data_IF_895962745858
#
_entry.id   IF_895962745858
#
_cell.length_a   1.000
_cell.length_b   1.000
_cell.length_c   1.000
_cell.angle_alpha   90.00
_cell.angle_beta   90.00
_cell.angle_gamma   90.00
#
_symmetry.space_group_name_H-M   'P 1'
#
loop_
_entity.id
_entity.type
_entity.pdbx_description
1 polymer ?
#
# COMPACT_ATOMS: atom_id res chain seq x y z
N UNK A 1 4.54 7.22 -26.17
CA UNK A 1 4.39 8.33 -26.44
C UNK A 1 2.97 9.02 -25.24
N UNK A 2 3.31 10.23 -25.33
CA UNK A 2 1.77 11.22 -23.93
C UNK A 2 1.06 11.84 -24.97
N UNK A 3 0.00 11.40 -24.55
CA UNK A 3 -1.47 12.34 -25.23
C UNK A 3 -1.80 13.06 -24.25
N UNK A 4 -2.28 14.44 -24.14
CA UNK A 4 -3.35 14.91 -23.33
C UNK A 4 -4.71 15.00 -23.94
N UNK A 5 -5.92 14.36 -23.14
CA UNK A 5 -6.98 14.37 -23.32
C UNK A 5 -7.20 15.29 -22.38
N UNK A 6 -8.98 16.04 -23.12
CA UNK A 6 -9.76 17.21 -22.59
C UNK A 6 -11.16 16.38 -21.90
N UNK A 7 -10.68 16.03 -20.64
CA UNK A 7 -12.06 15.34 -20.26
C UNK A 7 -12.60 16.25 -18.84
N UNK A 8 -13.66 16.24 -19.19
CA UNK A 8 -13.56 16.36 -17.19
C UNK A 8 -14.79 15.46 -15.97
N UNK A 9 -14.36 14.61 -16.68
CA UNK A 9 -14.59 12.99 -15.95
C UNK A 9 -13.21 12.58 -14.99
N UNK A 10 -13.59 12.60 -13.38
CA UNK A 10 -12.22 12.65 -12.20
C UNK A 10 -11.70 11.09 -12.52
N UNK A 11 -10.80 10.68 -11.59
CA UNK A 11 -10.09 9.05 -12.02
C UNK A 11 -10.53 8.05 -11.76
N UNK A 12 -11.97 8.35 -10.49
CA UNK A 12 -12.69 7.68 -10.42
C UNK A 12 -13.65 7.63 -11.45
N UNK A 13 -14.29 8.34 -12.19
CA UNK A 13 -15.09 8.17 -13.27
C UNK A 13 -14.72 7.41 -14.47
N UNK A 14 -13.38 7.90 -14.59
CA UNK A 14 -12.78 7.08 -15.49
C UNK A 14 -12.84 5.73 -15.41
N UNK A 15 -11.90 5.20 -14.43
CA UNK A 15 -11.63 3.82 -13.71
C UNK A 15 -13.08 2.78 -13.52
N UNK A 16 -14.54 3.85 -13.48
CA UNK A 16 -15.77 3.16 -14.00
C UNK A 16 -16.02 2.28 -14.73
N UNK A 17 -15.20 3.01 -15.78
CA UNK A 17 -15.43 2.81 -17.30
C UNK A 17 -14.79 1.39 -17.58
N UNK A 18 -13.84 1.04 -16.94
CA UNK A 18 -12.43 0.04 -17.58
C UNK A 18 -12.85 -1.16 -15.98
N UNK A 19 -13.59 -0.52 -14.69
CA UNK A 19 -13.61 -1.25 -13.84
C UNK A 19 -13.89 -3.04 -13.70
N UNK A 20 -14.25 -3.40 -15.09
CA UNK A 20 -14.68 -4.83 -15.33
C UNK A 20 -13.88 -5.88 -16.63
N UNK A 21 -12.85 -4.42 -16.67
CA UNK A 21 -11.70 -5.68 -17.46
C UNK A 21 -10.65 -6.08 -17.19
N UNK A 22 -10.46 -7.21 -17.79
CA UNK A 22 -9.25 -8.35 -17.18
C UNK A 22 -8.62 -7.15 -16.10
N UNK A 23 -7.91 -7.67 -15.28
CA UNK A 23 -6.64 -6.91 -14.31
C UNK A 23 -6.87 -6.07 -14.25
N UNK A 24 -7.79 -5.02 -14.21
CA UNK A 24 -8.27 -3.64 -14.70
C UNK A 24 -7.28 -3.02 -13.26
N UNK A 25 -6.34 -1.77 -13.01
CA UNK A 25 -6.61 -1.10 -11.57
C UNK A 25 -6.22 0.13 -11.94
N UNK A 26 -7.09 1.22 -10.51
CA UNK A 26 -6.83 2.12 -10.26
C UNK A 26 -5.53 2.52 -9.09
N UNK A 27 -4.41 2.91 -9.30
CA UNK A 27 -3.63 3.57 -8.19
C UNK A 27 -4.08 4.73 -7.70
N UNK A 28 -4.67 5.21 -6.75
CA UNK A 28 -5.88 6.41 -6.45
C UNK A 28 -5.14 6.99 -5.55
N UNK A 29 -4.42 8.21 -5.78
CA UNK A 29 -4.45 9.25 -4.94
C UNK A 29 -5.91 10.42 -4.34
N UNK A 30 -6.56 9.65 -3.70
CA UNK A 30 -7.86 10.55 -3.09
C UNK A 30 -7.59 11.71 -2.64
N UNK A 31 -6.09 11.80 -1.96
CA UNK A 31 -5.98 13.27 -0.99
C UNK A 31 -4.69 13.56 -1.33
N UNK A 32 -4.19 15.00 -0.76
CA UNK A 32 -2.90 15.43 -0.97
C UNK A 32 -2.37 15.37 -2.20
N UNK A 33 -3.01 16.13 -3.46
CA UNK A 33 -2.45 16.75 -4.73
C UNK A 33 -1.11 17.94 -4.30
N UNK A 34 -1.04 18.51 -3.57
CA UNK A 34 0.24 19.21 -3.28
C UNK A 34 1.36 18.69 -2.85
N UNK A 35 1.54 17.16 -2.09
CA UNK A 35 2.53 16.44 -1.82
C UNK A 35 2.61 15.26 -2.12
N UNK A 36 1.75 13.99 -1.89
CA UNK A 36 2.11 12.24 -1.90
C UNK A 36 1.33 12.28 -2.99
N UNK A 37 0.16 12.93 -3.46
CA UNK A 37 -0.99 12.65 -3.95
C UNK A 37 -1.19 12.93 -5.18
N UNK A 38 -0.28 13.60 -5.76
CA UNK A 38 -0.62 14.09 -7.36
C UNK A 38 -0.99 13.43 -8.44
N UNK A 39 -0.88 12.16 -8.26
CA UNK A 39 -0.98 11.61 -9.79
C UNK A 39 -1.98 10.40 -9.16
N UNK A 40 -3.13 9.72 -9.92
CA UNK A 40 -3.72 8.46 -10.46
C UNK A 40 -3.74 8.02 -11.61
N UNK A 41 -3.48 6.59 -11.61
CA UNK A 41 -2.46 5.94 -12.71
C UNK A 41 -4.12 4.73 -12.96
N UNK A 42 -4.32 4.76 -14.16
CA UNK A 42 -5.53 3.61 -14.57
C UNK A 42 -5.04 3.14 -15.67
N UNK A 43 -5.26 1.66 -15.85
CA UNK A 43 -5.28 0.78 -16.97
C UNK A 43 -5.86 -0.73 -16.66
N UNK A 44 -5.73 -1.60 -17.48
CA UNK A 44 -6.70 -2.98 -17.59
C UNK A 44 -6.04 -3.57 -19.14
N UNK A 45 -6.11 -5.02 -19.04
CA UNK A 45 -5.84 -5.80 -20.01
C UNK A 45 -4.39 -5.78 -20.49
N UNK A 46 -3.72 -5.92 -19.16
CA UNK A 46 -2.39 -6.52 -19.63
C UNK A 46 -1.96 -7.40 -21.16
N UNK A 47 -0.94 -6.72 -21.62
CA UNK A 47 -0.37 -7.58 -22.04
C UNK A 47 0.39 -9.59 -21.71
N UNK A 48 1.08 -8.85 -20.60
CA UNK A 48 1.56 -9.84 -20.06
C UNK A 48 1.10 -10.21 -18.39
N UNK A 49 0.87 -11.00 -17.48
CA UNK A 49 0.47 -11.46 -16.19
C UNK A 49 1.71 -12.11 -15.31
N UNK A 50 2.60 -11.90 -14.90
CA UNK A 50 3.29 -12.31 -13.74
C UNK A 50 2.54 -12.87 -12.28
N UNK A 51 2.72 -14.06 -12.36
CA UNK A 51 2.38 -14.40 -10.93
C UNK A 51 2.76 -15.61 -10.03
N UNK A 52 3.02 -15.59 -8.84
CA UNK A 52 3.83 -16.57 -8.72
C UNK A 52 3.13 -16.64 -7.17
N UNK A 53 3.32 -18.29 -6.52
CA UNK A 53 2.76 -19.14 -5.42
C UNK A 53 3.43 -20.22 -5.08
N UNK A 54 4.08 -20.33 -3.83
CA UNK A 54 5.15 -20.95 -3.48
C UNK A 54 6.03 -21.68 -4.61
N UNK A 55 6.55 -20.97 -4.83
CA UNK A 55 7.79 -21.08 -5.81
C UNK A 55 9.15 -21.33 -5.26
N UNK A 56 9.69 -22.19 -6.26
CA UNK A 56 11.57 -22.93 -5.17
C UNK A 56 12.60 -21.44 -5.15
N UNK A 57 12.32 -21.16 -6.22
CA UNK A 57 12.78 -19.66 -6.45
C UNK A 57 12.64 -18.35 -6.09
N UNK A 58 13.57 -17.67 -5.75
CA UNK A 58 12.26 -16.32 -5.75
C UNK A 58 12.32 -15.33 -6.72
N UNK A 59 10.72 -14.99 -6.23
CA UNK A 59 9.90 -14.61 -7.57
C UNK A 59 10.35 -13.28 -8.13
N UNK A 60 11.01 -12.56 -7.46
CA UNK A 60 11.51 -11.06 -7.95
C UNK A 60 12.76 -11.49 -8.73
N UNK A 61 13.59 -12.61 -8.69
CA UNK A 61 13.90 -12.81 -10.15
C UNK A 61 13.33 -13.05 -11.33
N UNK A 62 12.17 -13.50 -11.30
CA UNK A 62 11.52 -13.32 -12.48
C UNK A 62 10.64 -12.28 -13.08
N UNK A 63 10.53 -11.73 -11.80
CA UNK A 63 10.32 -10.17 -12.61
C UNK A 63 11.11 -9.01 -12.90
N UNK A 64 12.47 -9.52 -12.13
CA UNK A 64 13.38 -9.07 -12.91
C UNK A 64 13.65 -8.65 -14.12
N UNK A 65 13.46 -10.31 -14.35
CA UNK A 65 14.02 -10.88 -15.77
C UNK A 65 13.40 -10.00 -17.12
N UNK A 66 11.93 -10.11 -16.85
CA UNK A 66 10.39 -9.77 -17.70
C UNK A 66 11.20 -8.35 -17.78
N UNK A 67 10.96 -7.20 -16.53
CA UNK A 67 11.81 -5.75 -16.68
C UNK A 67 12.19 -5.44 -17.48
N UNK A 68 13.80 -5.94 -17.27
CA UNK A 68 14.65 -6.45 -18.31
C UNK A 68 14.44 -6.65 -19.49
N UNK A 69 13.49 -7.10 -20.06
CA UNK A 69 12.97 -7.29 -21.57
C UNK A 69 12.21 -6.02 -22.41
N UNK A 70 11.76 -5.32 -21.47
CA UNK A 70 11.28 -4.10 -22.06
C UNK A 70 11.32 -3.07 -21.54
N UNK A 71 12.84 -2.34 -21.23
CA UNK A 71 13.38 -1.27 -20.53
C UNK A 71 12.71 -0.40 -21.77
N UNK A 72 12.51 1.13 -21.39
CA UNK A 72 12.58 1.83 -22.51
C UNK A 72 13.01 3.57 -21.22
N UNK A 73 13.20 4.54 -22.24
CA UNK A 73 13.64 6.04 -21.62
C UNK A 73 12.07 6.33 -21.32
N UNK A 74 12.05 7.31 -20.12
CA UNK A 74 10.83 8.02 -20.07
C UNK A 74 11.39 9.58 -19.98
N UNK A 75 11.18 10.04 -21.35
CA UNK A 75 11.32 11.51 -21.19
C UNK A 75 10.68 12.55 -20.91
N UNK A 76 9.06 12.12 -20.46
CA UNK A 76 8.10 12.97 -20.27
C UNK A 76 8.45 13.38 -18.72
N UNK A 77 7.34 14.68 -18.02
CA UNK A 77 7.28 14.86 -17.01
C UNK A 77 6.40 14.03 -15.85
N UNK A 78 5.57 12.89 -16.52
CA UNK A 78 5.11 12.12 -15.76
C UNK A 78 5.91 10.55 -15.65
N UNK A 79 5.76 10.29 -13.86
CA UNK A 79 6.53 9.19 -13.30
C UNK A 79 5.85 7.96 -13.91
N UNK A 80 5.47 7.47 -14.63
CA UNK A 80 4.49 6.24 -15.19
C UNK A 80 3.96 6.21 -16.40
N UNK A 81 4.52 5.36 -17.47
CA UNK A 81 3.68 6.03 -18.68
C UNK A 81 3.78 4.25 -19.18
N UNK A 82 4.14 3.01 -18.40
CA UNK A 82 3.75 1.66 -19.04
C UNK A 82 4.63 0.82 -18.23
N UNK A 83 4.60 -0.45 -17.33
CA UNK A 83 4.84 -1.16 -16.87
C UNK A 83 4.41 -1.94 -16.01
N UNK A 84 5.30 -2.48 -14.73
CA UNK A 84 4.19 -3.94 -13.93
C UNK A 84 3.58 -3.01 -12.97
N UNK A 85 2.58 -3.46 -12.69
CA UNK A 85 1.39 -3.06 -12.00
C UNK A 85 1.05 -3.99 -10.45
N UNK A 86 1.13 -4.11 -9.54
CA UNK A 86 0.66 -5.26 -8.86
C UNK A 86 0.88 -4.77 -7.10
N UNK A 87 1.25 -6.17 -6.62
CA UNK A 87 1.19 -6.29 -5.12
C UNK A 87 2.21 -7.05 -5.14
N UNK A 88 2.95 -7.33 -3.98
CA UNK A 88 4.11 -7.85 -3.39
C UNK A 88 3.52 -8.13 -1.61
N UNK A 89 3.18 -9.45 -1.99
CA UNK A 89 2.61 -10.32 -0.46
C UNK A 89 3.86 -10.16 0.89
N UNK A 90 3.08 -9.82 2.18
CA UNK A 90 4.32 -9.62 3.10
C UNK A 90 5.24 -11.49 3.55
N UNK A 91 4.57 -12.59 2.85
CA UNK A 91 5.16 -13.44 2.69
C UNK A 91 6.25 -13.87 1.73
N UNK A 92 6.03 -13.07 0.80
CA UNK A 92 7.59 -12.71 0.13
C UNK A 92 8.84 -12.31 0.99
N UNK A 93 8.75 -12.33 1.79
CA UNK A 93 9.91 -11.84 2.97
C UNK A 93 10.40 -13.36 2.93
N UNK A 94 9.90 -14.39 2.84
CA UNK A 94 10.23 -15.81 3.33
C UNK A 94 11.35 -16.48 1.96
N UNK A 95 11.17 -15.42 0.87
CA UNK A 95 12.34 -16.00 -0.32
C UNK A 95 13.44 -14.77 0.23
N UNK A 96 13.63 -13.51 0.70
CA UNK A 96 14.48 -12.85 0.60
C UNK A 96 15.26 -13.13 2.19
N UNK A 97 14.69 -13.93 3.38
CA UNK A 97 15.22 -13.96 4.65
C UNK A 97 14.79 -15.20 4.97
N UNK A 98 15.45 -16.11 5.16
CA UNK A 98 15.42 -17.55 6.27
C UNK A 98 14.82 -17.57 7.24
N UNK A 99 13.14 -17.53 7.58
CA UNK A 99 11.90 -17.77 8.20
C UNK A 99 11.36 -19.12 8.70
N UNK A 100 11.45 -18.91 9.76
CA UNK A 100 10.41 -20.84 10.28
C UNK A 100 9.36 -21.02 9.69
N UNK A 101 8.42 -19.74 9.32
CA UNK A 101 7.33 -20.37 8.31
C UNK A 101 6.38 -21.06 8.77
N UNK A 102 6.15 -20.91 10.43
CA UNK A 102 5.15 -21.60 10.99
C UNK A 102 3.52 -20.91 11.10
N UNK A 103 3.56 -19.98 10.52
CA UNK A 103 1.88 -19.47 10.05
C UNK A 103 1.48 -20.34 9.18
N UNK A 104 0.27 -20.32 9.41
CA UNK A 104 -0.93 -21.27 8.46
C UNK A 104 -1.15 -20.64 7.72
N UNK A 105 -0.74 -21.54 6.70
CA UNK A 105 -1.31 -20.91 5.04
C UNK A 105 -2.86 -21.13 5.03
N UNK A 106 -3.73 -20.02 5.45
CA UNK A 106 -5.27 -20.47 4.97
C UNK A 106 -5.95 -19.39 3.73
N UNK A 107 -5.14 -18.53 3.50
CA UNK A 107 -5.61 -17.82 1.96
C UNK A 107 -5.26 -18.76 0.72
N UNK A 108 -5.99 -18.45 -0.59
CA UNK A 108 -5.31 -19.07 -1.35
C UNK A 108 -5.17 -17.56 -2.70
N UNK A 109 -4.09 -16.85 -1.92
CA UNK A 109 -3.88 -15.85 -3.01
C UNK A 109 -2.12 -15.90 -3.53
N UNK A 110 -1.33 -15.21 -4.24
CA UNK A 110 -0.38 -14.88 -5.14
C UNK A 110 0.84 -14.27 -3.93
N UNK A 111 2.00 -15.26 -3.90
CA UNK A 111 3.23 -14.18 -3.13
C UNK A 111 3.69 -12.38 -3.63
N UNK A 112 3.05 -12.66 -5.10
CA UNK A 112 3.49 -11.83 -6.41
C UNK A 112 2.33 -12.01 -7.26
N UNK A 113 1.85 -10.79 -7.64
CA UNK A 113 1.05 -10.87 -8.58
C UNK A 113 1.37 -9.31 -9.22
N UNK A 114 2.07 -9.24 -10.40
CA UNK A 114 2.25 -8.12 -11.18
C UNK A 114 1.39 -8.11 -13.05
N UNK A 115 0.33 -7.13 -13.34
CA UNK A 115 0.59 -7.28 -15.04
C UNK A 115 0.99 -5.86 -15.20
N UNK A 116 1.71 -6.52 -16.88
CA UNK A 116 2.53 -5.59 -17.70
C UNK A 116 1.68 -4.90 -18.47
N UNK A 117 1.49 -3.69 -18.59
CA UNK A 117 0.95 -2.58 -19.34
C UNK A 117 1.83 -1.73 -20.36
N UNK A 118 1.02 -1.99 -21.26
CA UNK A 118 1.60 -0.81 -22.77
C UNK A 118 0.67 0.26 -22.76
N UNK A 119 -0.44 0.62 -22.27
CA UNK A 119 -0.70 1.73 -21.54
C UNK A 119 -1.43 2.34 -20.21
N UNK A 120 -0.90 3.10 -19.99
CA UNK A 120 -1.79 4.02 -18.55
C UNK A 120 -2.34 5.34 -19.15
N UNK A 121 -3.91 5.53 -18.32
CA UNK A 121 -4.39 7.14 -18.16
C UNK A 121 -3.76 7.72 -16.62
N UNK A 122 -3.50 8.83 -17.02
CA UNK A 122 -2.79 9.51 -15.82
C UNK A 122 -3.84 10.37 -16.05
N UNK A 123 -4.78 10.80 -14.28
CA UNK A 123 -4.58 11.91 -13.93
C UNK A 123 -3.51 12.99 -13.11
N UNK A 124 -3.44 13.75 -13.41
CA UNK A 124 -2.62 15.10 -12.46
C UNK A 124 -3.55 15.71 -12.45
N UNK A 125 -4.07 15.50 -10.72
CA UNK A 125 -4.57 16.21 -10.23
C UNK A 125 -4.33 17.66 -9.77
N UNK A 126 -3.14 17.99 -9.75
CA UNK A 126 -2.20 19.25 -9.71
C UNK A 126 -2.81 20.23 -10.68
N UNK A 127 -2.22 19.54 -12.02
CA UNK A 127 -2.61 20.64 -12.81
C UNK A 127 -4.06 20.16 -13.75
N UNK A 128 -4.91 19.30 -13.05
CA UNK A 128 -5.86 19.22 -13.82
C UNK A 128 -6.06 18.68 -15.34
N UNK A 129 -5.19 17.74 -15.47
CA UNK A 129 -5.23 17.36 -16.51
C UNK A 129 -5.11 16.03 -16.48
N UNK A 130 -5.56 15.04 -18.03
CA UNK A 130 -5.57 13.76 -18.19
C UNK A 130 -4.79 13.04 -18.92
N UNK A 131 -4.15 11.99 -19.39
CA UNK A 131 -3.45 12.33 -20.15
C UNK A 131 -3.62 10.69 -20.50
N UNK A 132 -2.79 10.25 -21.52
CA UNK A 132 -2.73 8.66 -22.08
C UNK A 132 -1.61 8.39 -22.40
N UNK A 133 -0.58 7.78 -21.95
CA UNK A 133 0.62 7.42 -21.86
C UNK A 133 0.80 6.24 -22.31
N UNK A 134 2.18 5.67 -23.43
CA UNK A 134 2.50 4.70 -23.54
C UNK A 134 3.65 4.44 -23.63
N UNK A 135 4.64 3.78 -23.48
CA UNK A 135 6.37 3.13 -23.04
C UNK A 135 6.77 2.97 -24.70
N UNK A 136 6.01 3.19 -25.73
CA UNK A 136 6.57 3.15 -27.17
C UNK A 136 7.09 2.28 -27.20
N UNK A 137 6.64 0.27 -26.63
CA UNK A 137 7.19 -0.62 -27.13
C UNK A 137 6.92 -1.33 -28.22
N UNK A 138 5.49 -0.85 -29.05
CA UNK A 138 4.76 -0.89 -30.20
C UNK A 138 4.26 0.26 -30.51
N UNK A 139 4.78 1.10 -31.50
CA UNK A 139 4.00 2.65 -31.64
C UNK A 139 3.00 2.56 -32.48
N UNK A 140 2.56 1.15 -33.06
CA UNK A 140 1.28 1.00 -34.26
C UNK A 140 0.14 0.44 -33.36
N UNK A 141 0.78 -0.42 -32.11
CA UNK A 141 -0.17 -0.92 -31.52
C UNK A 141 -0.72 -0.11 -30.55
N UNK A 142 0.14 0.75 -29.35
CA UNK A 142 0.08 1.81 -28.73
C UNK A 142 -1.15 2.84 -29.33
N UNK A 143 -0.65 3.41 -30.63
CA UNK A 143 -1.36 4.38 -30.87
C UNK A 143 -3.09 3.98 -31.13
N UNK A 144 -3.22 2.43 -31.70
CA UNK A 144 -4.57 1.90 -31.68
C UNK A 144 -5.04 1.94 -30.73
N UNK A 145 -4.54 1.33 -29.18
CA UNK A 145 -4.66 1.53 -27.86
C UNK A 145 -5.20 2.94 -27.67
N UNK A 146 -4.51 3.70 -27.46
CA UNK A 146 -4.72 5.11 -27.14
C UNK A 146 -5.69 6.05 -27.56
N UNK A 147 -6.31 5.85 -29.37
CA UNK A 147 -7.48 5.75 -29.87
C UNK A 147 -8.40 5.48 -29.60
N UNK A 148 -8.75 4.20 -29.05
CA UNK A 148 -9.84 3.34 -28.51
C UNK A 148 -9.74 3.84 -27.28
N UNK A 149 -9.00 3.71 -26.22
CA UNK A 149 -8.98 4.75 -25.01
C UNK A 149 -9.33 5.91 -24.65
N UNK A 150 -8.94 6.74 -25.47
CA UNK A 150 -9.52 7.97 -25.61
C UNK A 150 -11.25 8.30 -26.15
N UNK A 151 -11.73 7.49 -27.27
CA UNK A 151 -12.97 7.33 -28.14
C UNK A 151 -14.17 6.80 -26.49
N UNK A 152 -13.39 5.89 -25.86
CA UNK A 152 -14.35 5.43 -24.27
C UNK A 152 -14.75 6.50 -23.51
N UNK A 153 -13.61 7.47 -23.74
CA UNK A 153 -14.00 8.40 -22.44
C UNK A 153 -14.42 9.74 -22.70
N UNK A 154 -14.48 9.61 -24.20
CA UNK A 154 -14.82 11.15 -25.08
C UNK A 154 -16.28 10.58 -25.06
N UNK A 155 -17.08 9.29 -25.37
CA UNK A 155 -18.01 8.64 -25.58
C UNK A 155 -18.99 8.56 -24.23
N UNK A 156 -18.21 8.73 -23.42
CA UNK A 156 -18.86 8.06 -21.89
C UNK A 156 -19.28 9.68 -21.11
N UNK A 157 -18.21 10.85 -21.30
CA UNK A 157 -18.29 12.07 -21.35
C UNK A 157 -19.41 12.85 -21.83
N UNK A 158 -19.57 12.48 -23.18
CA UNK A 158 -21.50 12.80 -24.02
C UNK A 158 -22.51 12.14 -23.71
N UNK A 159 -22.14 10.27 -23.28
CA UNK A 159 -23.40 9.95 -22.86
C UNK A 159 -23.68 10.06 -21.59
N UNK A 160 -22.71 10.62 -20.28
CA UNK A 160 -23.26 9.92 -19.49
C UNK A 160 -22.14 9.30 -19.00
N UNK A 161 -21.46 9.09 -17.58
CA UNK A 161 -20.69 8.16 -16.79
C UNK A 161 -21.99 7.86 -15.82
N UNK A 162 -22.27 6.24 -15.38
CA UNK A 162 -23.03 5.65 -14.30
C UNK A 162 -23.18 6.65 -13.44
N UNK A 163 -24.08 7.31 -12.59
CA UNK A 163 -23.63 8.13 -11.25
C UNK A 163 -23.23 7.09 -10.40
N UNK A 164 -21.57 7.33 -9.84
CA UNK A 164 -21.44 6.54 -8.33
C UNK A 164 -22.88 6.91 -7.38
N UNK A 165 -23.32 5.69 -7.83
CA UNK A 165 -24.47 5.47 -6.70
C UNK A 165 -24.02 5.31 -5.17
N UNK A 166 -24.42 6.50 -4.26
CA UNK A 166 -24.01 6.69 -2.85
C UNK A 166 -24.87 6.27 -1.93
N UNK A 167 -25.95 5.70 -2.75
CA UNK A 167 -26.93 5.51 -1.97
C UNK A 167 -27.03 4.19 -1.35
N UNK A 168 -27.04 3.87 0.10
CA UNK A 168 -27.06 2.50 0.74
C UNK A 168 -27.78 1.53 0.76
N UNK A 169 -27.23 0.92 -0.59
CA UNK A 169 -28.11 -0.25 -0.65
C UNK A 169 -28.95 -1.00 1.06
N UNK A 170 -30.28 -1.37 1.16
CA UNK A 170 -30.10 -2.00 2.01
C UNK A 170 -29.69 -3.70 1.76
N UNK A 171 -28.33 -3.66 2.69
CA UNK A 171 -27.86 -4.96 3.21
C UNK A 171 -27.65 -5.78 4.16
N UNK A 172 -27.90 -7.08 4.33
CA UNK A 172 -27.57 -6.76 5.89
C UNK A 172 -26.05 -6.87 6.39
N UNK A 173 -25.74 -7.02 7.92
CA UNK A 173 -25.02 -6.44 8.59
C UNK A 173 -23.66 -7.83 8.20
N UNK A 174 -22.47 -7.15 7.55
CA UNK A 174 -21.43 -8.39 7.85
C UNK A 174 -20.91 -8.61 9.45
N UNK A 175 -21.45 -9.73 9.55
CA UNK A 175 -20.72 -10.13 11.08
C UNK A 175 -19.00 -10.60 10.87
N UNK A 176 -18.47 -10.02 11.45
CA UNK A 176 -16.89 -10.50 10.88
C UNK A 176 -16.42 -11.09 12.18
N UNK A 177 -15.39 -12.32 12.54
CA UNK A 177 -14.76 -12.36 13.44
C UNK A 177 -13.53 -12.75 13.04
N UNK A 178 -12.84 -12.56 14.10
CA UNK A 178 -10.93 -12.89 14.48
C UNK A 178 -10.17 -14.17 14.35
N UNK A 179 -9.12 -14.08 13.80
CA UNK A 179 -8.56 -15.53 14.12
C UNK A 179 -7.32 -15.27 15.63
N UNK A 180 -8.24 -14.06 16.49
CA UNK A 180 -7.80 -14.47 17.94
C UNK A 180 -9.14 -13.89 18.62
N UNK A 181 -8.93 -14.86 19.93
CA UNK A 181 -9.60 -14.24 20.63
C UNK A 181 -8.98 -13.21 21.72
N UNK A 182 -9.87 -12.08 22.19
CA UNK A 182 -8.94 -10.80 22.82
C UNK A 182 -8.15 -10.98 23.96
N UNK A 183 -8.14 -12.43 24.45
CA UNK A 183 -7.17 -13.44 25.18
C UNK A 183 -5.70 -13.37 24.70
N UNK A 184 -6.04 -13.96 23.75
CA UNK A 184 -4.96 -14.39 22.69
C UNK A 184 -4.16 -13.91 22.40
N UNK A 185 -5.03 -12.60 21.93
CA UNK A 185 -4.31 -10.84 21.16
C UNK A 185 -3.01 -10.57 22.39
N UNK A 186 -4.19 -10.37 23.81
CA UNK A 186 -3.47 -9.78 25.11
C UNK A 186 -2.35 -10.49 25.40
N UNK A 187 -2.24 -12.23 25.16
CA UNK A 187 -1.08 -13.03 25.45
C UNK A 187 0.21 -12.92 24.64
N UNK A 188 -0.09 -12.58 23.60
CA UNK A 188 0.68 -12.50 22.32
C UNK A 188 1.42 -11.02 22.77
N UNK A 189 0.63 -9.79 22.85
CA UNK A 189 1.30 -8.62 23.37
C UNK A 189 2.28 -8.90 24.45
N UNK A 190 1.75 -9.59 26.08
CA UNK A 190 2.66 -10.14 26.90
C UNK A 190 4.25 -10.57 26.51
N UNK A 191 3.83 -11.65 25.17
CA UNK A 191 5.24 -12.11 24.84
C UNK A 191 5.90 -11.45 24.06
N UNK A 192 5.41 -10.23 23.30
CA UNK A 192 6.47 -9.70 22.46
C UNK A 192 7.26 -9.03 23.62
N UNK A 193 6.44 -8.24 24.80
CA UNK A 193 6.92 -7.81 26.34
C UNK A 193 8.33 -8.48 26.83
N UNK A 194 8.35 -9.68 26.58
CA UNK A 194 9.09 -10.31 27.31
C UNK A 194 10.20 -10.71 26.26
N UNK A 195 10.06 -10.82 25.04
CA UNK A 195 11.17 -10.87 24.31
C UNK A 195 11.83 -9.36 23.86
N UNK A 196 11.20 -8.05 24.30
CA UNK A 196 12.09 -7.40 24.72
C UNK A 196 12.73 -6.66 25.94
N UNK A 197 11.96 -7.92 26.60
CA UNK A 197 12.54 -7.48 28.27
C UNK A 197 13.84 -8.44 27.88
N UNK A 198 14.33 -9.86 27.84
CA UNK A 198 15.02 -10.35 27.30
C UNK A 198 16.28 -9.61 26.33
N UNK A 199 15.72 -8.55 25.48
CA UNK A 199 17.16 -8.05 24.71
C UNK A 199 16.58 -8.48 23.49
N UNK A 200 15.98 -9.34 22.99
CA UNK A 200 15.72 -10.23 21.64
C UNK A 200 15.25 -8.93 20.65
N UNK A 201 14.73 -8.20 20.87
CA UNK A 201 14.11 -6.98 20.27
C UNK A 201 13.50 -5.60 20.92
N UNK A 202 13.39 -4.79 20.25
CA UNK A 202 12.92 -3.29 20.76
C UNK A 202 11.54 -3.43 20.50
N UNK A 203 10.72 -3.79 18.94
CA UNK A 203 9.33 -3.43 18.83
C UNK A 203 9.30 -5.11 17.80
N UNK A 204 8.02 -5.19 17.95
CA UNK A 204 7.38 -5.93 16.81
C UNK A 204 6.00 -6.08 16.67
N UNK A 205 5.79 -5.63 15.34
CA UNK A 205 4.45 -5.22 14.85
C UNK A 205 3.78 -6.52 15.04
N UNK A 206 2.40 -6.96 16.27
CA UNK A 206 1.83 -7.60 15.89
C UNK A 206 -0.18 -7.49 15.71
N UNK A 207 -0.28 -7.96 14.74
CA UNK A 207 -1.56 -8.21 14.10
C UNK A 207 -2.51 -9.39 14.16
N UNK A 208 -4.24 -8.91 13.79
CA UNK A 208 -5.11 -9.81 14.18
C UNK A 208 -5.73 -9.54 12.56
N UNK A 209 -6.03 -10.94 12.16
CA UNK A 209 -7.54 -10.73 11.20
C UNK A 209 -8.90 -10.99 11.21
N UNK A 210 -9.19 -9.95 10.45
CA UNK A 210 -11.08 -10.56 10.52
C UNK A 210 -11.39 -11.13 9.38
N UNK A 211 -12.33 -11.67 8.97
CA UNK A 211 -12.96 -11.91 8.20
C UNK A 211 -14.74 -11.91 7.92
N UNK A 212 -15.23 -11.88 6.93
CA UNK A 212 -16.80 -12.36 6.78
C UNK A 212 -17.15 -12.24 5.47
N UNK A 213 -18.51 -12.16 5.72
CA UNK A 213 -19.30 -12.30 4.44
C UNK A 213 -20.03 -10.90 3.80
N UNK A 214 -19.86 -11.02 3.07
CA UNK A 214 -20.78 -9.63 2.17
C UNK A 214 -21.19 -9.73 0.83
N UNK A 215 -22.36 -9.00 0.31
CA UNK A 215 -22.70 -9.52 -1.04
C UNK A 215 -22.33 -7.67 -1.78
N UNK A 216 -22.05 -6.96 -0.98
CA UNK A 216 -21.46 -5.89 -1.63
C UNK A 216 -20.06 -6.01 -2.66
N UNK A 217 -20.28 -5.62 -3.76
CA UNK A 217 -19.57 -5.64 -4.85
C UNK A 217 -18.14 -4.62 -4.68
N UNK A 218 -17.16 -5.53 -5.44
CA UNK A 218 -15.85 -5.02 -4.73
C UNK A 218 -15.42 -3.26 -5.35
N UNK A 219 -16.13 -2.74 -6.55
CA UNK A 219 -16.12 -1.71 -6.55
C UNK A 219 -17.00 -0.63 -5.68
N UNK A 220 -17.98 -1.04 -4.86
CA UNK A 220 -18.67 -0.49 -4.14
C UNK A 220 -18.27 -0.54 -2.76
N UNK A 221 -17.35 -1.70 -2.23
CA UNK A 221 -16.55 -1.43 -1.62
C UNK A 221 -15.71 -0.78 -0.97
N UNK A 222 -15.09 -0.45 -2.63
CA UNK A 222 -13.99 0.74 -2.74
C UNK A 222 -13.95 2.07 -2.62
N UNK A 223 -15.59 2.46 -3.40
CA UNK A 223 -15.83 3.22 -3.99
C UNK A 223 -16.17 4.02 -1.97
N UNK A 224 -16.76 2.87 -1.37
CA UNK A 224 -17.37 3.60 0.28
C UNK A 224 -15.84 3.49 1.37
N UNK A 225 -14.77 2.86 0.93
CA UNK A 225 -13.63 3.26 1.42
C UNK A 225 -13.04 4.44 1.46
N UNK A 226 -12.35 4.96 -0.08
CA UNK A 226 -12.08 5.85 -0.84
C UNK A 226 -13.08 7.23 0.00
N UNK A 227 -14.13 7.22 0.04
CA UNK A 227 -15.18 8.21 0.47
C UNK A 227 -14.88 8.42 2.14
N UNK A 228 -14.61 7.18 2.81
CA UNK A 228 -14.46 7.28 4.61
C UNK A 228 -13.46 7.28 4.71
N UNK A 229 -12.15 6.98 4.27
CA UNK A 229 -10.98 7.55 4.59
C UNK A 229 -10.31 7.76 3.55
N UNK A 230 -10.00 8.51 2.97
CA UNK A 230 -9.53 8.92 1.76
C UNK A 230 -7.91 8.73 1.85
N UNK A 231 -7.39 8.77 1.42
CA UNK A 231 -5.45 8.22 1.14
C UNK A 231 -4.57 8.84 -0.05
N UNK A 232 -3.48 8.99 0.24
CA UNK A 232 -2.51 9.57 -0.91
C UNK A 232 -2.02 8.05 -2.13
N UNK A 233 -2.17 6.53 -1.30
CA UNK A 233 -1.42 5.57 -2.25
C UNK A 233 -2.85 4.75 -1.69
N UNK A 234 -3.77 5.04 -2.22
CA UNK A 234 -5.11 3.94 -2.16
C UNK A 234 -4.96 2.98 -3.81
N UNK A 235 -5.24 2.06 -3.93
CA UNK A 235 -5.57 1.03 -5.15
C UNK A 235 -6.69 0.09 -4.89
N UNK A 236 -7.18 0.05 -6.11
CA UNK A 236 -7.97 -1.26 -6.18
C UNK A 236 -7.38 -1.97 -7.67
N UNK A 237 -7.29 -3.38 -7.31
CA UNK A 237 -6.33 -4.69 -8.58
C UNK A 237 -7.56 -5.08 -8.78
N UNK A 238 -8.44 -5.32 -9.69
CA UNK A 238 -9.06 -6.30 -10.95
C UNK A 238 -8.88 -7.88 -11.42
N UNK A 239 -7.78 -8.48 -10.01
CA UNK A 239 -7.29 -9.98 -10.81
C UNK A 239 -8.81 -11.07 -10.83
N UNK A 240 -8.53 -11.59 -11.73
CA UNK A 240 -9.36 -13.28 -12.12
C UNK A 240 -9.85 -13.44 -10.64
N UNK A 241 -9.41 -13.87 -10.06
CA UNK A 241 -9.89 -15.14 -8.52
C UNK A 241 -10.00 -13.96 -7.34
N UNK A 242 -9.65 -12.98 -7.44
CA UNK A 242 -9.80 -11.84 -6.27
C UNK A 242 -9.66 -10.53 -6.01
N UNK A 243 -10.40 -9.49 -5.70
CA UNK A 243 -9.86 -7.88 -5.46
C UNK A 243 -9.15 -7.69 -4.34
N UNK A 244 -8.15 -7.17 -4.55
CA UNK A 244 -7.24 -6.10 -3.56
C UNK A 244 -8.07 -4.47 -3.41
N UNK A 245 -8.87 -4.26 -2.32
CA UNK A 245 -8.80 -2.92 -2.25
C UNK A 245 -7.89 -2.53 -1.52
N UNK A 246 -7.11 -1.63 -1.21
CA UNK A 246 -6.33 -0.43 -0.73
C UNK A 246 -6.77 0.40 -0.35
N UNK A 247 -6.63 1.55 0.67
CA UNK A 247 -6.62 2.77 1.04
C UNK A 247 -5.63 3.01 2.08
N UNK A 248 -4.06 2.85 1.52
CA UNK A 248 -3.00 2.89 2.52
C UNK A 248 -2.93 4.69 2.54
N UNK A 249 -2.17 5.26 3.66
CA UNK A 249 -1.50 6.29 4.36
C UNK A 249 -0.06 6.25 4.18
N UNK A 250 0.60 5.21 3.67
CA UNK A 250 2.01 4.87 4.27
C UNK A 250 2.54 4.40 2.68
N UNK A 251 3.87 4.99 2.56
CA UNK A 251 4.54 5.27 1.24
C UNK A 251 5.73 3.97 1.94
N UNK A 252 5.60 2.57 1.27
CA UNK A 252 7.00 1.77 1.98
C UNK A 252 8.36 2.17 1.11
N UNK A 253 8.12 2.87 -0.38
CA UNK A 253 9.56 3.27 -1.01
C UNK A 253 9.31 3.79 -2.28
N UNK A 254 9.93 5.00 -2.83
CA UNK A 254 9.72 5.29 -4.16
C UNK A 254 11.16 5.36 -4.78
N UNK A 255 11.21 5.61 -5.98
CA UNK A 255 12.48 5.48 -6.55
C UNK A 255 12.38 6.54 -8.19
N UNK A 256 12.76 7.36 -8.34
CA UNK A 256 12.84 7.86 -9.38
C UNK A 256 14.01 8.73 -9.70
N UNK A 257 14.04 8.71 -11.26
CA UNK A 257 15.31 8.87 -11.47
C UNK A 257 16.38 8.46 -10.18
N UNK A 258 16.72 7.71 -10.29
CA UNK A 258 17.97 6.76 -9.11
C UNK A 258 17.19 7.29 -7.63
N UNK A 259 16.57 8.36 -7.39
CA UNK A 259 16.47 9.06 -6.05
C UNK A 259 15.65 8.10 -5.24
N UNK A 260 16.09 7.71 -4.04
CA UNK A 260 15.35 6.96 -3.35
C UNK A 260 14.66 7.64 -2.07
N UNK A 261 13.20 7.58 -1.81
CA UNK A 261 12.58 8.03 -0.67
C UNK A 261 12.12 7.00 0.13
N UNK A 262 11.64 6.78 1.27
CA UNK A 262 10.91 6.08 2.31
C UNK A 262 10.23 7.79 3.33
N UNK A 263 9.59 7.08 3.47
CA UNK A 263 8.60 8.15 4.85
C UNK A 263 7.92 7.58 5.72
N UNK A 264 8.75 6.92 7.03
CA UNK A 264 7.52 6.39 7.91
C UNK A 264 7.03 7.50 8.69
N UNK A 265 6.14 6.55 9.32
CA UNK A 265 5.09 7.10 9.92
C UNK A 265 5.00 6.88 11.31
N UNK A 266 5.39 7.43 12.84
CA UNK A 266 4.60 7.04 13.60
C UNK A 266 4.51 8.13 14.55
N UNK A 267 3.34 7.75 15.60
CA UNK A 267 2.61 8.64 16.51
C UNK A 267 1.35 9.34 15.41
N UNK A 268 0.33 9.49 16.33
CA UNK A 268 -1.12 10.09 15.70
C UNK A 268 -1.90 10.66 16.41
N UNK A 269 -1.94 12.14 16.46
CA UNK A 269 -3.52 12.75 16.99
C UNK A 269 -4.51 13.00 16.17
N UNK A 270 -5.47 12.98 16.41
CA UNK A 270 -6.55 13.44 15.78
C UNK A 270 -6.65 14.84 15.52
N UNK A 271 -7.30 15.70 14.76
CA UNK A 271 -7.20 16.87 14.11
C UNK A 271 -8.21 17.59 15.10
N UNK A 272 -7.74 18.78 16.17
CA UNK A 272 -8.68 19.57 17.18
C UNK A 272 -10.07 20.15 16.46
N UNK A 273 -10.86 20.19 17.53
CA UNK A 273 -12.04 20.65 16.62
C UNK A 273 -11.88 22.61 16.58
N UNK A 274 -10.98 23.04 17.13
CA UNK A 274 -10.43 24.02 16.65
C UNK A 274 -9.22 24.38 16.72
N UNK A 275 -8.46 25.71 15.79
CA UNK A 275 -6.90 25.91 15.85
C UNK A 275 -6.23 26.00 17.26
N UNK A 276 -6.83 26.13 17.97
CA UNK A 276 -6.08 26.30 19.64
C UNK A 276 -5.72 24.81 20.20
N UNK A 277 -6.98 23.89 20.06
CA UNK A 277 -7.14 22.43 20.27
C UNK A 277 -6.11 21.41 19.05
N UNK A 278 -6.15 21.92 18.03
CA UNK A 278 -5.00 21.75 16.75
C UNK A 278 -3.72 21.93 17.18
N UNK A 279 -3.42 22.87 17.40
CA UNK A 279 -2.05 23.18 17.90
C UNK A 279 -1.56 22.47 19.12
N UNK A 280 -1.96 22.29 20.02
CA UNK A 280 -2.17 21.53 21.30
C UNK A 280 -1.83 20.00 21.33
N UNK A 281 -3.04 19.65 20.17
CA UNK A 281 -2.74 18.10 19.64
C UNK A 281 -1.19 17.75 18.87
N UNK A 282 -0.87 18.76 18.44
CA UNK A 282 0.27 19.13 17.37
C UNK A 282 1.90 18.72 18.76
N UNK A 283 1.10 19.69 19.65
CA UNK A 283 2.57 19.56 20.66
C UNK A 283 2.39 18.65 21.33
N UNK A 284 1.29 18.14 21.81
CA UNK A 284 1.72 16.53 22.56
C UNK A 284 2.02 15.84 22.09
N UNK A 285 2.07 15.61 20.26
CA UNK A 285 2.57 14.32 19.98
C UNK A 285 4.45 15.39 19.55
N UNK A 286 4.44 16.25 18.75
CA UNK A 286 5.99 17.02 18.86
C UNK A 286 6.48 16.44 20.50
N UNK A 287 6.11 16.64 21.38
CA UNK A 287 6.91 16.40 22.76
C UNK A 287 6.61 14.94 23.44
N UNK A 288 6.00 14.04 22.48
CA UNK A 288 5.68 12.73 22.65
C UNK A 288 7.60 11.86 22.87
N UNK A 289 7.80 11.66 23.93
CA UNK A 289 8.96 10.86 23.96
C UNK A 289 9.36 9.82 23.59
N UNK A 290 7.77 9.07 23.73
CA UNK A 290 7.37 7.68 23.13
C UNK A 290 7.63 7.27 21.45
N UNK A 291 6.96 8.60 20.75
CA UNK A 291 6.61 8.22 19.32
C UNK A 291 7.76 8.75 18.44
N UNK A 292 8.25 9.79 19.15
CA UNK A 292 9.81 10.08 18.86
C UNK A 292 10.90 8.90 18.83
N UNK A 293 11.19 8.18 20.00
CA UNK A 293 12.04 6.82 20.26
C UNK A 293 11.14 5.76 19.13
N UNK A 294 9.89 5.56 18.78
CA UNK A 294 9.29 4.62 17.64
C UNK A 294 10.04 4.99 16.50
N UNK A 295 9.51 6.13 16.26
CA UNK A 295 10.86 6.77 14.81
C UNK A 295 11.87 6.78 14.76
N UNK A 296 12.29 7.02 15.52
CA UNK A 296 13.89 7.09 15.61
C UNK A 296 14.82 5.67 14.83
N UNK A 297 13.93 4.55 15.84
CA UNK A 297 14.40 3.47 15.57
C UNK A 297 13.89 3.19 14.16
N UNK A 298 12.83 3.32 13.81
CA UNK A 298 12.50 2.78 12.16
C UNK A 298 13.06 3.63 11.27
N UNK A 299 13.34 5.13 11.72
CA UNK A 299 14.18 6.01 10.72
C UNK A 299 15.85 4.88 10.52
N UNK A 300 16.01 5.01 11.76
CA UNK A 300 17.66 4.01 11.62
C UNK A 300 17.48 2.70 11.04
N UNK A 301 16.80 1.79 11.30
CA UNK A 301 16.07 0.77 10.38
C UNK A 301 16.24 0.94 8.59
N UNK A 302 15.90 1.97 8.35
CA UNK A 302 15.42 2.41 7.31
C UNK A 302 16.40 2.75 6.46
N UNK A 303 17.36 3.65 7.23
CA UNK A 303 18.53 4.44 7.05
C UNK A 303 19.83 2.84 6.32
N UNK A 304 19.47 2.10 7.40
CA UNK A 304 20.33 0.78 6.71
C UNK A 304 19.75 0.05 5.74
N UNK A 305 18.62 -0.32 6.01
CA UNK A 305 18.35 -0.76 4.01
C UNK A 305 18.13 -0.12 3.23
N UNK A 306 18.40 1.29 3.17
CA UNK A 306 18.65 1.80 1.88
C UNK A 306 20.37 2.24 1.45
N UNK A 307 20.93 2.22 2.77
CA UNK A 307 22.39 2.07 2.64
C UNK A 307 22.99 0.94 1.87
N UNK A 308 22.51 -0.01 1.95
CA UNK A 308 22.84 -1.34 0.93
C UNK A 308 23.12 -1.23 -0.18
N UNK A 309 21.92 -0.40 -0.95
CA UNK A 309 21.63 0.04 -2.34
C UNK A 309 22.10 1.50 -2.84
N UNK A 310 22.01 1.83 -1.79
CA UNK A 310 22.90 3.46 -2.68
C UNK A 310 24.37 4.12 -2.28
N UNK A 311 24.45 4.54 -3.24
CA UNK A 311 25.78 5.46 -3.30
C UNK A 311 26.04 5.90 -1.86
N UNK A 312 27.88 5.37 -1.80
CA UNK A 312 28.52 5.51 -0.52
C UNK A 312 27.61 7.37 0.02
N UNK A 313 27.65 7.40 1.47
CA UNK A 313 27.70 8.78 2.09
C UNK A 313 26.47 9.92 1.11
N UNK A 314 25.42 9.10 0.28
CA UNK A 314 24.50 9.64 -0.48
C UNK A 314 23.08 9.43 0.82
N UNK A 315 22.83 8.55 1.62
CA UNK A 315 22.35 8.75 2.28
C UNK A 315 21.85 9.82 3.58
N UNK A 316 20.55 10.38 3.53
CA UNK A 316 20.06 11.45 4.75
C UNK A 316 18.94 11.37 4.89
N UNK A 317 18.60 11.79 6.34
CA UNK A 317 17.44 12.25 6.64
C UNK A 317 17.38 13.57 6.72
N UNK A 318 16.74 14.01 5.84
CA UNK A 318 16.15 15.46 5.72
C UNK A 318 15.61 16.46 6.45
N UNK A 319 14.14 15.53 6.52
CA UNK A 319 12.99 15.78 7.79
C UNK A 319 13.17 14.20 9.19
N UNK A 320 13.49 15.12 10.01
CA UNK A 320 12.99 14.01 11.11
C UNK A 320 11.97 14.84 12.19
N UNK A 321 11.04 14.22 13.20
CA UNK A 321 10.01 14.44 13.61
C UNK A 321 9.34 15.59 13.04
N UNK A 322 9.28 15.71 11.95
CA UNK A 322 8.00 17.11 11.44
C UNK A 322 6.71 16.31 11.49
N UNK A 323 5.79 17.10 12.08
CA UNK A 323 4.11 17.19 11.85
C UNK A 323 3.81 17.98 11.18
N UNK A 324 2.94 16.83 10.40
CA UNK A 324 2.47 17.02 8.97
C UNK A 324 0.66 16.49 9.51
N UNK A 325 0.11 17.64 9.53
CA UNK A 325 -1.26 17.36 9.19
C UNK A 325 -2.17 17.35 7.95
N UNK A 326 -2.73 16.24 8.06
CA UNK A 326 -3.84 15.32 7.77
C UNK A 326 -5.37 15.91 7.61
N UNK A 327 -6.18 15.92 6.64
CA UNK A 327 -7.83 16.02 6.81
C UNK A 327 -8.26 15.42 8.35
N UNK A 328 -8.13 14.41 8.55
CA UNK A 328 -8.33 13.98 10.11
C UNK A 328 -7.46 13.45 10.99
N UNK A 329 -6.22 13.82 10.71
CA UNK A 329 -4.64 13.88 12.03
C UNK A 329 -3.93 14.01 11.53
N UNK A 330 -2.89 14.42 12.58
CA UNK A 330 -1.41 14.92 12.61
C UNK A 330 -0.39 13.20 12.87
N UNK A 331 0.01 13.52 12.03
CA UNK A 331 1.13 12.64 11.85
C UNK A 331 2.21 13.01 12.10
N UNK A 332 3.39 12.43 13.11
CA UNK A 332 4.65 12.50 13.11
C UNK A 332 5.89 11.88 12.13
N UNK A 333 6.30 12.26 11.25
CA UNK A 333 6.99 12.10 9.96
C UNK A 333 8.64 11.92 10.15
N UNK A 334 9.02 11.20 9.40
CA UNK A 334 10.07 11.65 9.45
C UNK A 334 10.44 11.02 7.62
N UNK A 335 11.36 11.23 6.69
CA UNK A 335 11.93 11.06 5.18
C UNK A 335 13.63 11.33 5.13
N UNK A 336 13.47 9.59 4.74
CA UNK A 336 15.10 9.12 4.50
C UNK A 336 15.21 8.71 3.03
N UNK A 337 16.10 9.76 2.76
CA UNK A 337 16.48 9.57 1.58
C UNK A 337 18.21 8.61 0.83
N UNK A 338 18.21 8.44 -0.74
CA UNK A 338 19.51 8.24 -0.77
C UNK A 338 19.51 8.17 -2.30
N UNK A 339 20.73 7.80 -2.99
CA UNK A 339 20.84 7.65 -4.34
C UNK A 339 21.30 6.51 -4.63
N UNK A 340 20.22 5.79 -5.73
CA UNK A 340 20.62 4.03 -5.79
C UNK A 340 22.11 3.95 -6.59
N UNK A 341 22.75 3.26 -6.37
CA UNK A 341 24.18 2.49 -6.76
C UNK A 341 23.91 2.46 -8.66
N UNK A 342 24.49 2.61 -9.12
CA UNK A 342 24.69 2.25 -10.73
C UNK A 342 24.36 1.08 -11.39
N UNK A 343 24.71 0.24 -10.63
CA UNK A 343 24.51 -0.82 -10.59
C UNK A 343 23.60 -1.86 -10.21
N UNK A 344 22.28 -0.81 -9.67
CA UNK A 344 21.14 -1.48 -8.92
C UNK A 344 19.99 -1.44 -10.08
N UNK A 345 19.14 -2.25 -9.61
CA UNK A 345 17.47 -1.70 -10.22
C UNK A 345 16.71 -1.44 -9.15
N UNK A 346 15.78 -1.74 -9.77
CA UNK A 346 14.17 -1.49 -8.75
C UNK A 346 13.89 -2.57 -8.07
N UNK A 347 14.32 -4.26 -8.49
CA UNK A 347 14.26 -5.60 -7.86
C UNK A 347 15.26 -5.35 -6.78
N UNK A 348 16.47 -5.16 -7.00
CA UNK A 348 17.64 -5.12 -5.87
C UNK A 348 17.24 -4.03 -4.81
N UNK A 349 15.87 -2.73 -4.89
CA UNK A 349 15.84 -2.24 -3.73
C UNK A 349 14.40 -2.69 -3.37
N UNK A 350 13.87 -3.43 -3.67
CA UNK A 350 12.59 -4.30 -3.15
C UNK A 350 13.03 -5.49 -2.29
N UNK A 351 14.48 -6.21 -2.76
CA UNK A 351 15.19 -7.18 -2.11
C UNK A 351 16.10 -6.80 -0.77
N UNK A 352 16.20 -5.47 -0.88
CA UNK A 352 17.05 -4.77 -0.02
C UNK A 352 16.36 -4.31 1.19
N UNK A 353 14.89 -3.70 0.96
CA UNK A 353 14.61 -2.28 1.72
C UNK A 353 12.79 -3.43 2.05
N UNK A 354 12.57 -4.91 1.78
CA UNK A 354 11.44 -5.41 2.00
C UNK A 354 11.29 -6.57 3.20
N UNK A 355 10.53 -6.83 4.10
CA UNK A 355 9.22 -5.90 3.83
C UNK A 355 9.37 -4.49 5.26
N UNK A 356 8.73 -3.70 4.70
CA UNK A 356 8.71 -2.08 5.19
C UNK A 356 9.18 -2.30 6.89
N UNK A 357 10.15 -1.74 7.46
CA UNK A 357 10.49 -1.32 8.68
C UNK A 357 9.49 -1.37 9.40
N UNK A 358 8.62 -0.05 9.43
CA UNK A 358 7.66 -0.08 10.27
C UNK A 358 6.33 -1.06 10.41
N UNK A 359 6.38 -1.63 9.78
CA UNK A 359 5.19 -2.82 9.96
C UNK A 359 5.32 -4.25 10.75
N UNK A 360 6.71 -4.45 10.13
CA UNK A 360 7.93 -5.44 11.19
C UNK A 360 8.13 -5.56 12.49
N UNK A 361 9.10 -4.61 12.71
CA UNK A 361 9.71 -4.74 13.94
C UNK A 361 11.22 -4.43 13.82
N UNK A 362 11.76 -4.07 15.36
CA UNK A 362 13.38 -3.68 14.98
C UNK A 362 14.14 -4.84 15.75
N UNK A 363 15.59 -5.03 15.96
CA UNK A 363 15.81 -6.22 14.76
C UNK A 363 14.97 -6.70 13.66
N UNK A 364 14.86 -6.11 12.21
CA UNK A 364 13.80 -6.57 11.87
C UNK A 364 13.48 -8.45 11.46
N UNK A 365 14.92 -8.89 10.81
CA UNK A 365 14.77 -10.77 11.21
C UNK A 365 14.32 -10.87 12.35
N UNK A 366 14.42 -10.87 13.18
CA UNK A 366 14.71 -11.07 14.70
C UNK A 366 12.91 -11.42 14.75
N UNK A 367 12.42 -10.01 14.65
CA UNK A 367 10.79 -9.36 14.72
C UNK A 367 10.22 -9.85 14.29
N UNK A 368 10.60 -10.67 12.74
CA UNK A 368 9.75 -11.32 11.75
C UNK A 368 9.69 -12.56 12.17
N UNK A 369 10.29 -13.45 13.01
CA UNK A 369 10.59 -14.68 13.32
C UNK A 369 9.89 -15.11 14.78
N UNK A 370 9.53 -13.70 15.28
CA UNK A 370 8.55 -13.51 16.65
C UNK A 370 6.86 -13.27 15.91
N UNK A 371 7.02 -12.60 14.77
CA UNK A 371 5.57 -12.60 14.50
C UNK A 371 5.16 -13.96 13.89
N UNK A 372 5.81 -14.66 12.92
CA UNK A 372 5.61 -16.10 12.39
C UNK A 372 5.40 -17.28 13.37
N UNK A 373 5.79 -16.93 14.71
CA UNK A 373 5.70 -17.56 16.06
C UNK A 373 4.26 -17.20 16.46
N UNK A 374 3.82 -15.98 16.48
CA UNK A 374 2.45 -15.65 17.99
C UNK A 374 1.44 -15.44 16.89
N UNK A 375 1.78 -15.00 15.43
CA UNK A 375 0.36 -14.85 14.60
C UNK A 375 -0.23 -16.44 13.82
N UNK A 376 -1.52 -16.54 13.84
CA UNK A 376 -1.63 -17.93 13.78
C UNK A 376 -2.12 -18.35 11.72
N UNK A 377 -1.94 -17.44 11.22
CA UNK A 377 -1.71 -17.59 9.85
C UNK A 377 -0.92 -16.22 9.22
N UNK A 378 -0.76 -16.87 8.25
CA UNK A 378 0.18 -15.59 7.08
C UNK A 378 -0.45 -13.89 6.80
N UNK A 379 0.29 -13.47 6.59
CA UNK A 379 -0.37 -12.05 6.57
C UNK A 379 -1.01 -11.80 5.13
N UNK A 380 -0.39 -12.57 4.11
CA UNK A 380 -0.92 -12.35 2.39
C UNK A 380 -0.61 -10.68 2.14
N UNK A 381 -1.09 -10.22 1.89
CA UNK A 381 -0.97 -8.88 1.22
C UNK A 381 -1.03 -8.13 2.20
N UNK A 382 -1.57 -8.20 3.56
CA UNK A 382 -1.56 -7.06 4.32
C UNK A 382 -0.05 -6.92 4.77
N UNK A 383 0.47 -5.42 5.17
CA UNK A 383 2.08 -5.35 5.57
C UNK A 383 2.84 -5.92 4.37
N UNK A 384 2.42 -5.97 3.24
CA UNK A 384 3.04 -6.30 1.89
C UNK A 384 3.27 -4.59 0.87
N UNK A 385 3.10 -4.67 -0.11
CA UNK A 385 3.21 -3.39 -0.91
C UNK A 385 2.27 -3.25 -2.35
N UNK A 386 1.65 -2.63 -2.50
CA UNK A 386 1.12 -2.36 -3.82
C UNK A 386 1.38 -0.87 -4.26
N UNK A 387 2.00 -1.13 -5.54
CA UNK A 387 2.03 0.14 -6.23
C UNK A 387 2.24 -0.31 -8.17
N UNK A 388 3.73 0.58 -8.49
CA UNK A 388 4.26 0.23 -10.05
C UNK A 388 5.59 0.22 -10.04
N UNK A 389 5.95 -0.37 -11.12
CA UNK A 389 7.58 -0.29 -11.39
C UNK A 389 7.47 -0.30 -12.95
N UNK A 390 7.75 0.98 -13.51
CA UNK A 390 7.99 1.71 -14.79
C UNK A 390 8.64 0.77 -15.69
N UNK A 391 8.76 0.97 -16.75
CA UNK A 391 9.51 -0.08 -17.96
C UNK A 391 11.11 0.70 -17.55
N UNK A 392 11.23 2.45 -17.42
CA UNK A 392 12.17 3.07 -16.94
C UNK A 392 13.00 2.90 -15.74
N UNK A 393 12.72 1.65 -14.83
CA UNK A 393 13.15 0.99 -13.79
C UNK A 393 12.72 1.95 -12.64
N UNK A 394 11.69 3.31 -12.61
CA UNK A 394 11.16 4.00 -11.45
C UNK A 394 10.29 3.15 -10.79
N UNK A 395 9.56 3.79 -9.82
CA UNK A 395 8.60 2.83 -8.93
C UNK A 395 7.98 3.77 -7.52
N UNK A 396 7.08 3.77 -7.50
CA UNK A 396 6.40 4.15 -6.37
C UNK A 396 5.49 2.95 -5.94
N UNK A 397 5.77 2.42 -4.32
CA UNK A 397 5.36 1.83 -3.80
C UNK A 397 4.52 1.90 -2.27
N UNK A 398 3.49 1.36 -2.34
CA UNK A 398 2.91 1.29 -0.49
C UNK A 398 3.44 1.09 0.44
N UNK A 399 2.53 1.27 1.60
CA UNK A 399 2.43 -0.29 2.46
C UNK A 399 1.29 -0.77 2.30
N UNK A 400 1.04 -1.62 2.68
CA UNK A 400 -0.63 -2.88 2.10
C UNK A 400 -0.97 -2.60 3.59
N UNK A 401 -1.67 -1.58 4.05
CA UNK A 401 -2.02 -1.36 5.23
C UNK A 401 -3.72 -0.71 5.16
N UNK A 402 -4.75 -0.78 5.87
CA UNK A 402 -6.24 -0.95 5.31
C UNK A 402 -6.69 -0.84 3.81
N UNK A 403 -5.99 -2.53 3.98
CA UNK A 403 -6.69 -3.55 2.81
C UNK A 403 -7.25 -4.31 3.34
N UNK A 404 -8.30 -4.63 1.95
CA UNK A 404 -9.30 -5.28 2.13
C UNK A 404 -8.78 -6.63 1.06
N UNK A 405 -8.88 -7.86 1.27
CA UNK A 405 -9.13 -8.99 -0.19
C UNK A 405 -10.57 -9.66 0.12
N UNK A 406 -10.89 -9.26 -1.39
CA UNK A 406 -11.90 -9.49 -1.75
C UNK A 406 -12.23 -10.90 -2.32
N UNK A 407 -12.76 -12.35 -1.81
CA UNK A 407 -12.37 -13.32 -2.56
C UNK A 407 -13.92 -13.85 -3.15
N UNK A 408 -14.90 -13.87 -3.96
CA UNK A 408 -16.56 -13.85 -4.31
C UNK A 408 -16.80 -13.25 -3.13
N UNK A 409 -17.79 -13.81 -2.02
CA UNK A 409 -18.38 -13.44 -0.97
C UNK A 409 -17.55 -13.12 -0.03
N UNK A 410 -16.48 -13.68 0.25
CA UNK A 410 -15.64 -13.43 1.38
C UNK A 410 -14.93 -12.23 1.46
N UNK A 411 -14.35 -11.53 2.27
CA UNK A 411 -13.68 -10.71 2.88
C UNK A 411 -12.67 -10.50 4.01
N UNK A 412 -11.40 -10.26 3.71
CA UNK A 412 -10.39 -10.70 4.30
C UNK A 412 -9.88 -8.90 5.00
N UNK A 413 -9.41 -8.69 6.24
CA UNK A 413 -8.98 -7.55 6.38
C UNK A 413 -8.07 -7.70 7.98
N UNK A 414 -6.74 -6.96 7.58
CA UNK A 414 -5.80 -7.12 8.65
C UNK A 414 -5.80 -5.67 9.84
N UNK A 415 -5.40 -5.74 10.71
CA UNK A 415 -5.34 -4.32 11.58
C UNK A 415 -3.95 -5.00 12.56
N UNK A 416 -3.10 -3.79 12.98
CA UNK A 416 -2.16 -4.29 14.21
C UNK A 416 -1.81 -2.90 14.40
N UNK A 417 -0.12 -3.28 15.37
CA UNK A 417 0.34 -2.09 15.76
C UNK A 417 1.95 -2.48 16.12
N UNK A 418 2.69 -1.82 16.56
CA UNK A 418 3.83 -1.68 16.63
C UNK A 418 3.91 -1.92 18.22
N UNK A 419 4.00 -2.95 18.92
CA UNK A 419 4.32 -3.37 20.47
C UNK A 419 5.72 -3.06 20.69
N UNK A 420 5.89 -2.41 22.00
CA UNK A 420 6.90 -1.95 22.47
C UNK A 420 6.74 -1.91 24.39
N UNK A 421 8.06 -2.18 24.53
CA UNK A 421 8.08 -2.40 26.11
C UNK A 421 6.92 -1.60 26.94
N UNK A 422 6.36 -0.41 26.38
CA UNK A 422 5.32 0.38 26.87
C UNK A 422 3.91 0.17 26.63
N UNK A 423 3.84 -1.11 25.85
CA UNK A 423 2.36 -1.50 25.62
C UNK A 423 1.74 -1.74 26.67
N UNK A 424 0.52 -1.43 26.93
CA UNK A 424 -0.38 -2.32 27.54
C UNK A 424 -1.35 -3.20 26.65
N UNK A 425 -1.25 -4.76 27.18
CA UNK A 425 -2.23 -5.65 26.35
C UNK A 425 -3.65 -5.31 26.10
N UNK A 426 -4.30 -4.66 26.74
CA UNK A 426 -5.77 -4.21 26.57
C UNK A 426 -6.43 -2.90 25.75
N UNK A 427 -4.43 -1.97 25.90
CA UNK A 427 -5.08 -0.81 24.79
C UNK A 427 -4.44 -1.04 24.04
N UNK A 428 -3.46 -1.78 23.32
CA UNK A 428 -3.33 -2.44 21.82
C UNK A 428 -4.12 -3.37 21.47
N UNK A 429 -4.87 -4.37 22.02
CA UNK A 429 -6.22 -4.85 21.62
C UNK A 429 -7.39 -3.75 21.05
N UNK A 430 -7.54 -2.74 21.89
CA UNK A 430 -8.70 -1.90 21.31
C UNK A 430 -7.95 -1.10 20.44
N UNK A 431 -6.76 -0.86 20.25
CA UNK A 431 -6.17 0.26 18.78
C UNK A 431 -6.67 -0.55 18.07
N UNK A 432 -6.18 -1.84 17.81
CA UNK A 432 -6.79 -2.76 16.32
C UNK A 432 -8.14 -2.33 16.28
N UNK A 433 -9.15 -2.60 17.00
CA UNK A 433 -10.05 -2.59 17.09
C UNK A 433 -10.79 -1.22 16.39
N UNK A 434 -9.89 0.06 16.84
CA UNK A 434 -10.06 1.15 16.38
C UNK A 434 -9.94 1.87 15.39
N UNK A 435 -8.54 0.84 14.69
CA UNK A 435 -7.92 0.43 13.52
C UNK A 435 -9.27 0.25 12.48
N UNK A 436 -9.80 -0.97 12.73
CA UNK A 436 -10.62 -1.51 12.16
C UNK A 436 -11.72 -1.12 11.69
N UNK A 437 -12.29 -0.34 12.46
CA UNK A 437 -13.73 0.48 12.57
C UNK A 437 -14.30 1.21 11.22
N UNK A 438 -13.03 1.74 10.27
CA UNK A 438 -12.84 2.80 8.93
C UNK A 438 -13.48 1.25 8.10
N UNK A 439 -12.44 -0.16 8.05
CA UNK A 439 -12.94 -1.06 6.99
C UNK A 439 -14.53 -1.70 7.71
N UNK A 440 -14.36 -1.39 9.03
CA UNK A 440 -16.29 -2.24 9.46
C UNK A 440 -17.11 -1.62 8.80
N UNK A 441 -17.37 -0.16 9.13
CA UNK A 441 -18.07 0.70 8.61
C UNK A 441 -18.10 0.59 6.66
N UNK A 442 -17.03 0.26 5.81
CA UNK A 442 -16.96 -0.07 4.62
C UNK A 442 -17.87 -1.30 4.53
N UNK A 443 -17.70 -2.14 5.35
CA UNK A 443 -18.67 -3.54 5.03
C UNK A 443 -19.79 -3.41 5.37
N UNK A 444 -20.38 -2.14 6.54
CA UNK A 444 -21.41 -2.13 7.44
C UNK A 444 -21.27 -3.69 7.75
N UNK A 445 -20.57 -3.94 8.41
CA UNK A 445 -20.14 -4.93 9.18
C UNK A 445 -20.68 -4.17 11.17
N UNK A 446 -20.21 -5.22 11.76
CA UNK A 446 -19.82 -5.25 12.97
C UNK A 446 -19.29 -6.65 13.59
N UNK A 447 -18.21 -6.35 14.79
CA UNK A 447 -17.64 -7.47 15.15
C UNK A 447 -18.34 -7.33 16.98
N UNK A 448 -18.62 -8.25 17.55
CA UNK A 448 -18.87 -8.88 18.41
C UNK A 448 -18.19 -10.33 19.15
N UNK A 449 -17.02 -10.07 19.86
CA UNK A 449 -16.42 -11.19 20.77
C UNK A 449 -17.16 -12.42 21.10
#
# INVERSE_FOLDING_TARGET
MIKEIKTKLSAFEIFTLFKDEKDSFILDSAMDKNKLGRYSFISSNPFKTLKYKNSEENPLNYLQEELNKYKVENNTHIPFIGGAVGYLSYDLGNYIEKLPQTAKKDLDVYDLYFGFYDYVIVVDHLEEKTYIATPDLDLKKEADIAFVVECKISEAEINGVNPICYEKKEVPPTRLTSNFTKKEFEDGVEKVRQYIKSGDIYQANLTQRFNGKTTLSSYELYRDLRRISPAPFGAYLNFDEFNILSNSPERFIKCIDGKLETRPIKGTRPRGKNKEEDLKLQEELRNSEKDKAELLMIVDLQRNDIGRISKIGSVKVPELFVIEPYANVNHLVATVVGELDDNKDAVDVIKATFPGGSITGAPKIRAMEIIDELEPTQRNVYTGSIGYIGFNGDMDLNIAIRTIIKKEDEVYFQVGGGMTWGSDPGEEYQETLDKAQSIMKTLRGYYEE
#
